data_IF_765658601824
#
_entry.id   IF_765658601824
#
_cell.length_a   1.000
_cell.length_b   1.000
_cell.length_c   1.000
_cell.angle_alpha   90.00
_cell.angle_beta   90.00
_cell.angle_gamma   90.00
#
_symmetry.space_group_name_H-M   'P 1'
#
loop_
_entity.id
_entity.type
_entity.pdbx_description
1 polymer ?
#
# COMPACT_ATOMS: atom_id res chain seq x y z
N UNK A 1 -22.79 -18.97 16.70
CA UNK A 1 -21.71 -18.22 16.04
C UNK A 1 -21.48 -17.95 14.36
N UNK A 2 -22.20 -16.66 14.24
CA UNK A 2 -22.25 -16.43 12.77
C UNK A 2 -20.65 -15.78 12.14
N UNK A 3 -20.23 -16.54 11.71
CA UNK A 3 -18.35 -16.31 10.81
C UNK A 3 -18.73 -15.64 9.65
N UNK A 4 -18.40 -13.96 9.95
CA UNK A 4 -18.27 -13.23 9.22
C UNK A 4 -17.56 -13.59 8.02
N UNK A 5 -18.47 -13.59 6.73
CA UNK A 5 -17.54 -13.40 5.49
C UNK A 5 -16.65 -12.37 5.72
N UNK A 6 -15.22 -12.25 5.99
CA UNK A 6 -14.45 -10.77 5.72
C UNK A 6 -13.99 -11.07 4.14
N UNK A 7 -14.49 -10.12 3.52
CA UNK A 7 -14.74 -9.70 2.23
C UNK A 7 -12.99 -9.61 1.82
N UNK A 8 -12.26 -10.22 1.14
CA UNK A 8 -10.55 -10.58 0.97
C UNK A 8 -10.50 -9.34 -0.39
N UNK A 9 -9.93 -8.33 -0.53
CA UNK A 9 -10.14 -7.07 -1.72
C UNK A 9 -8.66 -8.25 -2.82
N UNK A 10 -9.06 -8.47 -3.99
CA UNK A 10 -8.12 -9.17 -4.89
C UNK A 10 -7.32 -8.38 -5.58
N UNK A 11 -5.71 -8.32 -5.56
CA UNK A 11 -4.84 -7.78 -6.06
C UNK A 11 -4.94 -7.21 -7.77
N UNK A 12 -5.36 -8.77 -7.88
CA UNK A 12 -5.09 -9.10 -9.57
C UNK A 12 -4.41 -9.59 -10.01
N UNK A 13 -3.08 -9.54 -8.95
CA UNK A 13 -1.45 -9.88 -8.92
C UNK A 13 -1.70 -11.66 -8.77
N UNK A 14 -0.84 -12.31 -9.55
CA UNK A 14 -0.59 -13.80 -9.39
C UNK A 14 0.19 -13.91 -8.24
N UNK A 15 0.41 -15.10 -7.55
CA UNK A 15 1.13 -15.75 -6.49
C UNK A 15 2.11 -15.94 -6.84
N UNK A 16 3.15 -15.61 -6.34
CA UNK A 16 4.66 -15.94 -7.03
C UNK A 16 5.00 -17.06 -6.25
N UNK A 17 5.05 -17.55 -5.36
CA UNK A 17 5.16 -18.88 -4.77
C UNK A 17 4.16 -20.07 -5.63
N UNK A 18 3.12 -19.70 -5.80
CA UNK A 18 2.33 -20.85 -6.61
C UNK A 18 1.71 -20.84 -8.05
N UNK A 19 2.47 -19.76 -8.29
CA UNK A 19 1.37 -19.25 -9.54
C UNK A 19 0.39 -20.03 -10.11
N UNK A 20 -0.64 -20.29 -9.29
CA UNK A 20 -2.00 -21.01 -9.55
C UNK A 20 -3.25 -19.81 -8.93
N UNK A 21 -2.60 -19.24 -7.59
CA UNK A 21 -4.02 -18.62 -7.09
C UNK A 21 -3.28 -17.28 -6.70
N UNK A 22 -4.47 -16.31 -6.87
CA UNK A 22 -4.62 -14.96 -7.10
C UNK A 22 -3.96 -14.15 -5.42
N UNK A 23 -2.97 -12.97 -5.16
CA UNK A 23 -2.96 -12.23 -3.67
C UNK A 23 -4.23 -11.46 -3.93
N UNK A 24 -4.31 -11.46 -2.23
CA UNK A 24 -5.83 -11.20 -1.55
C UNK A 24 -5.28 -10.62 -0.48
N UNK A 25 -6.01 -9.37 0.10
CA UNK A 25 -5.76 -8.55 1.32
C UNK A 25 -6.58 -9.28 2.32
N UNK A 26 -5.64 -9.55 3.28
CA UNK A 26 -6.14 -10.04 4.39
C UNK A 26 -5.99 -8.82 5.59
N UNK A 27 -7.50 -8.89 6.49
CA UNK A 27 -7.20 -8.29 8.05
C UNK A 27 -6.83 -9.16 8.98
N UNK A 28 -5.86 -9.35 9.23
CA UNK A 28 -5.52 -9.79 10.57
C UNK A 28 -5.04 -8.89 11.85
N UNK A 29 -4.91 -9.73 13.63
CA UNK A 29 -4.64 -8.99 14.66
C UNK A 29 -3.61 -7.63 14.31
N UNK A 30 -2.58 -7.83 13.68
CA UNK A 30 -1.76 -7.04 12.98
C UNK A 30 -2.06 -5.89 12.19
N UNK A 31 -3.00 -6.11 11.29
CA UNK A 31 -3.34 -4.97 10.52
C UNK A 31 -3.36 -5.93 9.07
N UNK A 32 -3.97 -4.91 8.13
CA UNK A 32 -3.54 -5.83 6.55
C UNK A 32 -2.29 -6.47 6.05
N UNK A 33 -2.29 -7.74 5.79
CA UNK A 33 -1.50 -8.24 5.06
C UNK A 33 -1.80 -9.04 3.73
N UNK A 34 -1.30 -8.95 2.50
CA UNK A 34 -1.28 -9.95 1.49
C UNK A 34 -1.19 -11.63 1.50
N UNK A 35 -1.76 -12.17 1.26
CA UNK A 35 -1.85 -13.72 1.21
C UNK A 35 -2.33 -14.53 0.38
N UNK A 36 -2.18 -15.69 0.12
CA UNK A 36 -2.43 -16.18 -1.69
C UNK A 36 -4.23 -17.00 -0.98
N UNK A 37 -4.79 -16.77 -2.09
CA UNK A 37 -6.46 -16.93 -2.04
C UNK A 37 -6.50 -18.47 -1.89
N UNK A 38 -5.51 -19.46 -2.48
CA UNK A 38 -5.86 -20.63 -1.77
C UNK A 38 -5.16 -21.17 -0.45
N UNK A 39 -5.04 -20.19 0.06
CA UNK A 39 -4.51 -21.04 1.63
C UNK A 39 -5.67 -21.78 1.82
N UNK A 40 -5.47 -23.28 2.73
CA UNK A 40 -4.18 -23.57 3.28
C UNK A 40 -3.39 -23.72 2.14
N UNK A 41 -3.98 -24.45 1.09
CA UNK A 41 -3.07 -24.97 0.31
C UNK A 41 -1.62 -24.21 0.00
N UNK A 42 -1.54 -23.10 -0.18
CA UNK A 42 -0.74 -22.19 -0.23
C UNK A 42 -0.33 -21.48 1.35
N UNK A 43 0.65 -21.08 1.64
CA UNK A 43 0.80 -20.44 2.65
C UNK A 43 1.55 -18.63 2.22
N UNK A 44 1.83 -18.69 1.13
CA UNK A 44 2.48 -17.22 0.73
C UNK A 44 1.70 -16.24 1.62
N UNK A 45 2.09 -15.42 2.11
CA UNK A 45 2.07 -14.36 3.07
C UNK A 45 3.42 -13.07 2.75
N UNK A 46 3.15 -12.21 2.71
CA UNK A 46 3.47 -10.57 2.66
C UNK A 46 2.83 -9.26 2.98
N UNK A 47 3.75 -8.43 3.76
CA UNK A 47 3.41 -7.52 4.32
C UNK A 47 2.16 -6.83 3.70
N UNK A 48 1.31 -6.13 3.66
CA UNK A 48 0.33 -4.87 2.65
C UNK A 48 1.50 -3.77 2.79
N UNK A 49 1.85 -3.54 1.88
CA UNK A 49 2.59 -1.89 1.25
C UNK A 49 1.23 -1.06 0.74
N UNK A 50 0.67 -0.13 1.44
CA UNK A 50 -0.22 0.91 1.21
C UNK A 50 0.52 1.64 0.21
N UNK A 51 0.45 1.48 -1.42
CA UNK A 51 0.86 2.43 -1.99
C UNK A 51 -0.41 3.81 -2.20
N UNK A 52 -0.27 4.70 -2.10
CA UNK A 52 -1.20 5.63 -2.66
C UNK A 52 -1.26 5.89 -3.93
N UNK A 53 -0.38 5.13 -4.93
CA UNK A 53 -0.88 5.28 -6.37
C UNK A 53 0.22 6.70 -6.98
N UNK A 54 0.63 7.69 -6.45
CA UNK A 54 1.37 8.47 -7.15
C UNK A 54 2.84 8.44 -6.84
N UNK A 55 3.60 8.77 -8.11
CA UNK A 55 5.13 8.78 -7.84
C UNK A 55 5.69 10.00 -7.16
N UNK A 56 7.03 9.15 -6.41
CA UNK A 56 7.79 10.14 -5.48
C UNK A 56 8.08 11.40 -5.89
N UNK A 57 7.01 12.32 -5.29
CA UNK A 57 7.75 14.03 -6.26
C UNK A 57 9.42 14.71 -5.93
N UNK A 58 9.57 13.69 -5.24
CA UNK A 58 10.93 14.01 -5.28
C UNK A 58 12.28 13.37 -6.14
N UNK A 59 11.97 12.18 -6.31
CA UNK A 59 12.87 11.30 -7.02
C UNK A 59 11.97 10.76 -8.69
N UNK A 60 10.89 11.29 -8.38
CA UNK A 60 10.16 10.67 -9.93
C UNK A 60 10.34 9.11 -10.14
N UNK A 61 11.05 8.54 -9.66
CA UNK A 61 11.23 7.48 -10.26
C UNK A 61 10.35 6.25 -9.09
N UNK A 62 10.52 6.24 -7.69
CA UNK A 62 9.94 5.75 -6.83
C UNK A 62 8.44 5.63 -6.36
N UNK A 63 7.57 5.02 -5.84
CA UNK A 63 6.51 5.18 -5.63
C UNK A 63 6.15 5.80 -3.84
N UNK A 64 5.10 6.66 -4.13
CA UNK A 64 4.88 6.86 -2.19
C UNK A 64 3.82 5.89 -1.70
N UNK A 65 4.33 5.74 -0.35
CA UNK A 65 3.57 4.48 0.22
C UNK A 65 3.58 5.19 1.73
N UNK A 66 2.40 4.59 2.26
CA UNK A 66 2.07 4.89 3.80
C UNK A 66 3.00 4.20 4.61
N UNK A 67 3.50 4.70 5.58
CA UNK A 67 4.10 4.13 6.69
C UNK A 67 3.21 4.66 7.94
N UNK A 68 3.86 3.43 9.08
CA UNK A 68 3.51 4.35 10.36
C UNK A 68 4.67 3.96 11.22
N UNK A 69 4.61 5.54 12.10
CA UNK A 69 6.00 5.35 13.01
C UNK A 69 4.81 4.41 14.43
N UNK A 70 6.23 4.29 15.14
CA UNK A 70 5.58 3.15 16.52
C UNK A 70 5.03 4.01 17.54
N UNK A 71 4.75 5.63 17.12
CA UNK A 71 3.25 6.02 18.01
C UNK A 71 1.88 6.13 17.22
N UNK A 72 2.05 5.39 16.20
CA UNK A 72 0.49 5.05 15.14
C UNK A 72 0.38 6.12 14.80
N UNK A 73 0.97 7.10 13.97
CA UNK A 73 0.73 8.41 13.19
C UNK A 73 1.32 7.80 12.05
N UNK A 74 0.48 7.89 10.74
CA UNK A 74 0.27 8.04 9.61
C UNK A 74 1.95 8.55 8.83
N UNK A 75 2.51 8.02 7.91
CA UNK A 75 2.83 9.28 7.10
C UNK A 75 3.28 8.76 5.83
N UNK A 76 3.66 9.28 4.29
CA UNK A 76 4.04 9.33 3.24
C UNK A 76 5.18 9.31 3.00
N UNK A 77 6.00 8.10 2.98
CA UNK A 77 7.66 7.86 2.30
C UNK A 77 7.50 7.68 0.83
N UNK A 78 8.58 7.24 0.48
CA UNK A 78 9.20 7.05 -1.10
C UNK A 78 9.59 5.49 -0.68
N UNK A 79 9.14 4.33 -2.03
CA UNK A 79 9.25 2.85 -1.64
C UNK A 79 11.01 2.89 -1.90
N UNK A 80 11.78 3.38 -1.91
CA UNK A 80 12.98 3.39 -2.72
C UNK A 80 13.71 3.69 -1.50
N UNK A 81 13.72 3.87 -0.08
CA UNK A 81 14.22 4.13 1.22
C UNK A 81 15.22 3.17 1.54
N UNK A 82 16.66 3.41 1.17
CA UNK A 82 17.08 4.26 1.66
C UNK A 82 17.55 4.98 0.88
N UNK A 83 17.83 5.12 -0.87
CA UNK A 83 17.92 5.97 -2.09
C UNK A 83 17.07 7.32 -2.30
N UNK A 84 15.77 7.06 -1.54
CA UNK A 84 15.52 8.16 -1.61
C UNK A 84 14.57 8.71 -0.09
N UNK A 85 14.73 9.72 0.41
CA UNK A 85 14.63 9.79 2.11
C UNK A 85 13.25 10.50 1.88
N UNK A 86 12.23 10.78 0.57
CA UNK A 86 11.44 11.40 0.87
C UNK A 86 10.41 11.12 1.78
N UNK A 87 10.02 12.13 2.74
CA UNK A 87 8.58 11.94 3.73
C UNK A 87 8.16 12.82 3.79
N UNK A 88 7.06 12.83 3.93
CA UNK A 88 6.11 13.99 4.53
C UNK A 88 4.46 13.59 5.19
N UNK A 89 3.87 14.25 5.97
CA UNK A 89 3.05 14.05 6.83
C UNK A 89 1.71 13.98 6.47
N UNK A 90 1.79 15.31 5.33
CA UNK A 90 0.56 15.40 4.55
C UNK A 90 0.43 14.31 3.43
N UNK A 91 -0.63 13.92 2.82
CA UNK A 91 -0.91 13.39 1.67
C UNK A 91 -0.59 13.69 0.72
N UNK A 92 0.78 14.00 0.22
CA UNK A 92 1.11 14.62 -1.21
C UNK A 92 0.03 14.29 -2.74
N UNK A 93 -0.63 13.11 -2.65
CA UNK A 93 -1.82 13.05 -3.61
C UNK A 93 -2.95 13.90 -3.36
N UNK A 94 -3.72 14.08 -2.42
CA UNK A 94 -4.79 14.85 -1.83
C UNK A 94 -4.13 16.29 -2.69
N UNK A 95 -3.02 16.88 -2.24
CA UNK A 95 -2.66 18.20 -2.47
C UNK A 95 -2.28 18.92 -3.58
N UNK A 96 -1.67 17.71 -4.38
CA UNK A 96 -1.50 18.17 -6.07
C UNK A 96 -2.59 18.24 -6.56
N UNK A 97 -3.74 17.44 -6.17
CA UNK A 97 -5.09 18.86 -7.03
C UNK A 97 -5.53 19.92 -6.75
N UNK A 98 -4.60 20.53 -5.93
CA UNK A 98 -5.60 21.86 -5.93
C UNK A 98 -4.53 22.98 -6.41
N UNK A 99 -3.15 22.82 -6.98
CA UNK A 99 -2.35 23.62 -7.48
C UNK A 99 -2.46 24.05 -9.16
N UNK A 100 -3.98 24.14 -8.99
CA UNK A 100 -3.93 25.04 -10.29
C UNK A 100 -5.20 25.58 -10.45
N UNK A 101 -4.96 26.94 -9.61
CA UNK A 101 -6.30 28.12 -9.90
C UNK A 101 -4.95 29.32 -9.00
N UNK A 102 -3.83 29.94 -9.71
CA UNK A 102 -3.58 31.06 -9.02
C UNK A 102 -2.80 31.73 -10.63
N UNK A 103 -2.23 31.03 -11.59
CA UNK A 103 -1.34 31.71 -12.71
C UNK A 103 -2.53 31.97 -13.99
N UNK A 104 -3.40 33.14 -13.92
CA UNK A 104 -3.75 33.62 -14.54
C UNK A 104 -3.73 35.41 -14.62
N UNK A 105 -2.76 35.50 -14.44
CA UNK A 105 -2.39 37.16 -15.05
C UNK A 105 -3.20 37.56 -16.18
#
# INVERSE_FOLDING_TARGET
SKRVKIEVEKLGLVCPKCKKGELVVRIGRFGKFISCSRFPDCDFTEKYIEKIGMKCPKCGSGDVIVKKTGKGKKFYGCSLYPKCDFASWRNPKAEAKTQNIETSS
#
